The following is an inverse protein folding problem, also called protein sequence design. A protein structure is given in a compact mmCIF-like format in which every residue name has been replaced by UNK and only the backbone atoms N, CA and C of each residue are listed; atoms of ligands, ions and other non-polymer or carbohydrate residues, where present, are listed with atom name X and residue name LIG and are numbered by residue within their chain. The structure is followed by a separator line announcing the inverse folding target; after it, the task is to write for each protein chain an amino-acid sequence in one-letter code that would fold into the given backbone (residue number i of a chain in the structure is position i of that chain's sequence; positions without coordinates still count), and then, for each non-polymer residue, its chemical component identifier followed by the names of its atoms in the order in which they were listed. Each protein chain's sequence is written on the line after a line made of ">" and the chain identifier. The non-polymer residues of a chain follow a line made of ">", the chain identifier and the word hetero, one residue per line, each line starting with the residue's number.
data_IF_372044233573
#
_entry.id   IF_372044233573
#
_cell.length_a   1.000
_cell.length_b   1.000
_cell.length_c   1.000
_cell.angle_alpha   90.00
_cell.angle_beta   90.00
_cell.angle_gamma   90.00
#
_symmetry.space_group_name_H-M   'P 1'
#
loop_
_entity.id
_entity.type
_entity.pdbx_description
1 polymer ?
#
# COMPACT_ATOMS: atom_id res chain seq x y z
N UNK A 1 6.04 12.62 38.17
CA UNK A 1 5.58 11.31 37.91
C UNK A 1 6.75 10.88 37.82
N UNK A 2 6.64 9.77 38.44
CA UNK A 2 7.81 8.64 38.66
C UNK A 2 8.79 8.20 37.41
N UNK A 3 9.78 8.45 37.95
CA UNK A 3 11.24 7.89 36.72
C UNK A 3 10.37 6.57 36.42
N UNK A 4 10.09 5.81 36.63
CA UNK A 4 9.26 3.92 36.04
C UNK A 4 8.49 4.45 34.80
N UNK A 5 7.28 5.12 35.69
CA UNK A 5 6.22 5.60 34.52
C UNK A 5 6.88 6.96 33.52
N UNK A 6 7.48 7.30 33.49
CA UNK A 6 8.31 8.29 32.53
C UNK A 6 8.83 7.23 31.43
N UNK A 7 9.35 6.40 31.72
CA UNK A 7 10.32 5.15 31.27
C UNK A 7 9.42 4.51 30.47
N UNK A 8 8.49 3.92 31.12
CA UNK A 8 7.13 2.86 30.65
C UNK A 8 6.30 4.19 29.47
N UNK A 9 6.28 5.32 29.49
CA UNK A 9 5.99 6.28 28.40
C UNK A 9 6.81 6.41 27.28
N UNK A 10 8.05 6.61 27.21
CA UNK A 10 9.40 6.71 26.06
C UNK A 10 9.01 5.78 25.20
N UNK A 11 9.10 4.10 26.42
CA UNK A 11 9.27 3.05 25.23
C UNK A 11 7.93 2.75 24.58
N UNK A 12 6.47 3.50 24.95
CA UNK A 12 5.54 3.37 23.87
C UNK A 12 5.34 4.30 22.76
N UNK A 13 6.22 5.12 23.51
CA UNK A 13 6.14 6.23 22.15
C UNK A 13 7.24 5.89 20.96
N UNK A 14 8.17 5.07 21.63
CA UNK A 14 9.97 4.70 20.62
C UNK A 14 8.86 3.43 19.91
N UNK A 15 7.86 2.45 20.67
CA UNK A 15 7.61 1.39 19.77
C UNK A 15 6.31 1.62 18.26
N UNK A 16 5.79 2.81 18.98
CA UNK A 16 4.55 3.84 17.81
C UNK A 16 5.34 4.16 16.77
N UNK A 17 6.45 4.75 17.02
CA UNK A 17 7.13 5.33 15.96
C UNK A 17 8.28 4.49 15.06
N UNK A 18 8.79 3.32 15.86
CA UNK A 18 9.13 2.39 15.11
C UNK A 18 7.93 1.47 14.64
N UNK A 19 7.06 1.40 14.80
CA UNK A 19 5.69 0.97 13.84
C UNK A 19 5.25 1.66 12.87
N UNK A 20 5.46 2.94 12.82
CA UNK A 20 5.34 3.50 11.75
C UNK A 20 6.37 3.61 10.95
N UNK A 21 7.48 3.71 11.31
CA UNK A 21 8.46 3.30 10.36
C UNK A 21 8.51 1.86 9.27
N UNK A 22 8.62 0.85 10.26
CA UNK A 22 8.10 -0.26 9.49
C UNK A 22 7.32 0.13 8.49
N UNK A 23 5.87 0.32 8.82
CA UNK A 23 4.60 0.13 8.13
C UNK A 23 5.32 1.20 6.97
N UNK A 24 5.73 2.17 7.18
CA UNK A 24 5.89 2.84 5.92
C UNK A 24 7.17 2.46 4.84
N UNK A 25 8.05 1.56 4.99
CA UNK A 25 8.80 1.13 4.80
C UNK A 25 8.56 -0.19 3.45
N UNK A 26 7.41 -1.12 4.54
CA UNK A 26 6.76 -1.75 3.77
C UNK A 26 5.67 -1.81 2.53
N UNK A 27 5.16 -0.29 2.61
CA UNK A 27 3.97 0.20 1.67
C UNK A 27 4.87 0.87 0.77
N UNK A 28 6.27 1.42 0.78
CA UNK A 28 6.81 2.02 -0.04
C UNK A 28 7.57 0.82 -0.76
N UNK A 29 8.14 -0.29 -0.59
CA UNK A 29 8.46 -1.27 -0.74
C UNK A 29 7.97 -2.15 -2.20
N UNK A 30 6.62 -1.32 -2.48
CA UNK A 30 5.65 -1.79 -3.26
C UNK A 30 5.65 -1.46 -4.26
N UNK A 31 6.59 -0.32 -4.81
CA UNK A 31 6.65 -0.01 -5.76
C UNK A 31 8.15 -0.65 -6.95
N UNK A 32 8.92 -0.64 -5.59
CA UNK A 32 10.40 -1.20 -6.36
C UNK A 32 9.88 -2.37 -6.79
N UNK A 33 8.94 -3.20 -6.09
CA UNK A 33 9.15 -4.89 -6.52
C UNK A 33 8.17 -4.64 -7.51
N UNK A 34 7.36 -4.14 -7.66
CA UNK A 34 6.53 -4.86 -8.87
C UNK A 34 7.20 -4.44 -10.08
N UNK A 35 7.91 -3.18 -9.60
CA UNK A 35 8.74 -2.73 -11.23
C UNK A 35 9.73 -3.06 -11.28
N UNK A 36 10.09 -3.98 -10.47
CA UNK A 36 11.47 -5.06 -10.99
C UNK A 36 11.15 -6.24 -11.17
N UNK A 37 9.48 -6.30 -11.56
CA UNK A 37 9.62 -7.81 -11.97
C UNK A 37 9.62 -9.06 -11.20
N UNK A 38 9.31 -8.49 -9.98
CA UNK A 38 9.79 -9.57 -8.67
C UNK A 38 8.35 -9.88 -8.32
N UNK A 39 7.45 -11.05 -8.72
CA UNK A 39 5.83 -11.12 -8.22
C UNK A 39 6.23 -11.75 -7.22
N UNK A 40 7.39 -12.39 -6.33
CA UNK A 40 6.76 -13.55 -5.05
C UNK A 40 6.59 -12.69 -4.06
N UNK A 41 7.91 -11.58 -3.99
CA UNK A 41 8.29 -10.74 -2.74
C UNK A 41 6.90 -9.64 -2.62
N UNK A 42 6.80 -9.03 -3.80
CA UNK A 42 5.52 -8.28 -3.99
C UNK A 42 4.08 -8.57 -3.14
N UNK A 43 3.46 -9.79 -3.73
CA UNK A 43 2.66 -10.85 -3.11
C UNK A 43 2.72 -10.80 -1.50
N UNK A 44 4.48 -11.01 -1.56
CA UNK A 44 4.75 -11.33 0.37
C UNK A 44 4.47 -10.16 1.05
N UNK A 45 4.20 -9.31 0.99
CA UNK A 45 4.10 -7.73 1.69
C UNK A 45 2.42 -7.43 2.67
N UNK A 46 1.63 -9.02 1.88
CA UNK A 46 0.52 -8.98 2.10
C UNK A 46 0.22 -10.27 2.99
N UNK A 47 -0.56 -10.54 4.40
CA UNK A 47 -0.63 -11.44 5.24
C UNK A 47 -1.17 -12.71 4.11
N UNK A 48 -1.07 -14.03 4.49
CA UNK A 48 -2.54 -15.36 3.92
C UNK A 48 -3.51 -14.49 4.00
N UNK A 49 -4.33 -15.18 2.75
CA UNK A 49 -6.03 -14.47 2.62
C UNK A 49 -6.11 -13.07 2.57
N UNK A 50 -5.13 -12.19 2.52
CA UNK A 50 -5.17 -10.76 2.85
C UNK A 50 -5.93 -9.90 1.35
N UNK A 51 -6.38 -9.50 1.04
CA UNK A 51 -7.03 -9.09 -0.23
C UNK A 51 -5.88 -7.31 -0.31
N UNK A 52 -6.63 -7.30 -1.97
CA UNK A 52 -5.85 -6.43 -2.84
C UNK A 52 -7.45 -6.31 -3.77
N UNK A 53 -8.17 -4.91 -3.12
CA UNK A 53 -9.06 -4.13 -4.05
C UNK A 53 -8.88 -2.90 -5.18
N UNK A 54 -8.92 -2.47 -6.63
CA UNK A 54 -8.64 -1.83 -6.67
C UNK A 54 -9.26 -1.78 -8.59
N UNK A 55 -9.76 -0.15 -8.29
CA UNK A 55 -10.68 -0.20 -9.78
C UNK A 55 -9.99 -0.50 -11.03
N UNK A 56 -10.81 -1.01 -12.00
CA UNK A 56 -10.18 -1.59 -13.69
C UNK A 56 -9.98 0.18 -14.06
N UNK A 57 -9.65 -0.19 -15.38
CA UNK A 57 -9.77 0.86 -16.47
C UNK A 57 -10.92 1.45 -16.87
N UNK A 58 -11.78 0.34 -17.00
CA UNK A 58 -13.39 0.36 -17.40
C UNK A 58 -14.45 1.16 -16.36
N UNK A 59 -13.70 1.35 -15.04
CA UNK A 59 -14.17 1.90 -14.20
C UNK A 59 -14.77 0.93 -13.35
N UNK A 60 -14.87 -0.59 -13.47
CA UNK A 60 -15.23 -1.78 -12.45
C UNK A 60 -14.07 -1.74 -11.04
N UNK A 61 -14.27 -2.72 -10.66
CA UNK A 61 -13.40 -2.54 -9.49
C UNK A 61 -13.15 -4.61 -9.07
N UNK A 62 -12.16 -4.60 -9.10
CA UNK A 62 -11.85 -6.23 -9.27
C UNK A 62 -10.86 -6.48 -7.65
N UNK A 63 -11.00 -7.63 -7.27
CA UNK A 63 -10.24 -8.02 -5.92
C UNK A 63 -9.50 -8.98 -6.31
N UNK A 64 -8.17 -9.11 -5.52
CA UNK A 64 -7.27 -10.27 -5.61
C UNK A 64 -7.30 -10.79 -4.49
N UNK A 65 -6.65 -11.98 -4.08
CA UNK A 65 -6.58 -12.72 -2.74
C UNK A 65 -4.70 -13.16 -2.80
N UNK A 66 -4.11 -12.85 -1.27
CA UNK A 66 -2.68 -12.98 -1.24
C UNK A 66 -2.99 -14.47 -0.35
N UNK A 67 -1.06 -14.73 -1.09
CA UNK A 67 -0.41 -13.58 -1.96
C UNK A 67 -0.62 -13.96 -3.31
N UNK A 68 -0.91 -15.53 -3.76
CA UNK A 68 -1.49 -16.07 -5.06
C UNK A 68 -1.57 -14.94 -6.23
N UNK A 69 -2.64 -14.84 -6.22
CA UNK A 69 -3.64 -13.95 -6.81
C UNK A 69 -2.99 -12.59 -6.93
N UNK A 70 -2.66 -11.78 -6.10
CA UNK A 70 -1.59 -10.72 -5.71
C UNK A 70 -0.22 -11.19 -6.75
N UNK A 71 0.72 -11.55 -6.76
CA UNK A 71 1.57 -12.18 -7.08
C UNK A 71 1.40 -12.74 -8.86
N UNK A 72 0.27 -13.07 -8.97
CA UNK A 72 -0.21 -13.32 -10.59
C UNK A 72 -0.18 -12.45 -11.31
N UNK A 73 -0.79 -10.79 -10.76
CA UNK A 73 -1.37 -9.72 -11.60
C UNK A 73 0.26 -9.39 -12.20
N UNK A 74 1.16 -9.64 -11.49
CA UNK A 74 2.25 -8.86 -12.01
C UNK A 74 2.89 -9.71 -13.23
N UNK A 75 2.14 -10.94 -13.56
CA UNK A 75 2.96 -11.40 -14.66
C UNK A 75 1.87 -11.48 -15.40
N UNK A 76 0.74 -10.47 -15.50
CA UNK A 76 -0.29 -10.40 -16.50
C UNK A 76 0.34 -9.43 -17.90
N UNK A 77 0.11 -9.82 -19.21
CA UNK A 77 0.87 -9.33 -20.31
C UNK A 77 0.95 -7.86 -20.00
N UNK A 78 -0.07 -7.24 -19.47
CA UNK A 78 -0.05 -5.71 -19.72
C UNK A 78 0.39 -5.15 -18.57
N UNK A 79 0.89 -5.94 -17.14
CA UNK A 79 2.04 -5.39 -16.64
C UNK A 79 3.35 -5.79 -16.97
N UNK A 80 3.71 -6.34 -17.86
CA UNK A 80 5.19 -7.15 -18.35
C UNK A 80 5.41 -6.02 -19.38
N UNK A 81 4.49 -5.84 -19.85
CA UNK A 81 4.69 -4.24 -20.83
C UNK A 81 5.02 -3.02 -20.58
N UNK A 82 4.44 -2.61 -19.25
CA UNK A 82 4.54 -1.71 -18.39
C UNK A 82 6.05 -1.83 -17.94
N UNK A 83 6.67 -2.86 -17.52
CA UNK A 83 8.01 -2.53 -16.76
C UNK A 83 8.99 -2.71 -18.06
N UNK A 84 8.47 -3.24 -19.02
CA UNK A 84 9.71 -3.69 -19.79
C UNK A 84 9.52 -2.13 -20.79
N UNK A 85 8.92 -1.40 -20.94
CA UNK A 85 8.79 0.20 -21.28
C UNK A 85 9.09 0.59 -20.25
N UNK A 86 9.05 0.67 -19.92
CA UNK A 86 9.55 1.60 -18.21
C UNK A 86 8.62 2.27 -17.25
N UNK A 87 8.30 1.72 -16.15
CA UNK A 87 7.17 2.11 -15.19
C UNK A 87 7.72 2.61 -13.93
N UNK A 88 7.05 3.42 -13.23
CA UNK A 88 7.09 3.83 -11.93
C UNK A 88 5.51 4.11 -11.18
N UNK A 89 5.47 2.67 -10.24
CA UNK A 89 4.47 2.73 -8.79
C UNK A 89 5.22 3.54 -7.66
N UNK A 90 4.70 4.96 -7.64
CA UNK A 90 4.90 5.66 -6.35
C UNK A 90 4.00 5.58 -5.22
N UNK A 91 4.33 5.51 -4.05
CA UNK A 91 3.45 5.28 -2.98
C UNK A 91 3.74 6.74 -2.49
N UNK A 92 3.04 7.86 -2.19
CA UNK A 92 2.93 8.88 -1.25
C UNK A 92 3.44 8.37 -0.19
N UNK A 93 4.06 9.27 1.21
CA UNK A 93 4.18 8.58 2.49
C UNK A 93 2.51 8.76 2.77
N UNK A 94 2.06 7.74 3.66
CA UNK A 94 0.68 7.63 4.04
C UNK A 94 0.28 8.20 5.38
N UNK A 95 -0.91 8.42 5.32
CA UNK A 95 -0.64 9.25 6.71
C UNK A 95 -1.19 7.57 7.79
N UNK A 96 -0.78 7.11 9.05
CA UNK A 96 -0.76 5.91 9.54
C UNK A 96 -0.65 6.19 11.04
N UNK A 97 -1.36 5.26 11.48
CA UNK A 97 -2.14 5.32 12.88
C UNK A 97 -2.41 3.54 13.08
N UNK A 98 -1.11 3.73 14.19
CA UNK A 98 -1.15 1.96 15.18
C UNK A 98 -2.12 1.90 15.96
N UNK A 99 -2.48 0.92 16.14
CA UNK A 99 -3.43 0.44 17.68
C UNK A 99 -3.42 -0.75 18.21
N UNK A 100 -2.02 -0.66 19.26
CA UNK A 100 -1.57 -2.57 19.24
C UNK A 100 -1.09 -3.27 17.93
N UNK A 101 -1.53 -4.31 17.79
CA UNK A 101 -0.87 -5.31 16.94
C UNK A 101 -2.35 -5.03 15.56
N UNK A 102 -2.92 -4.32 15.26
CA UNK A 102 -3.25 -3.15 13.95
C UNK A 102 -3.11 -1.97 13.55
N UNK A 103 -3.33 -1.91 12.37
CA UNK A 103 -2.82 -0.54 12.09
C UNK A 103 -3.95 0.38 10.55
N UNK A 104 -4.04 1.33 10.24
CA UNK A 104 -4.55 1.72 9.31
C UNK A 104 -3.55 2.58 8.63
N UNK A 105 -3.66 2.92 7.09
CA UNK A 105 -3.07 4.09 6.60
C UNK A 105 -4.13 4.01 5.37
N UNK A 106 -3.94 5.69 5.28
CA UNK A 106 -4.31 6.01 3.79
C UNK A 106 -3.08 7.31 3.55
N UNK A 107 -3.38 7.23 1.86
CA UNK A 107 -2.47 7.75 1.14
C UNK A 107 -2.56 8.06 -0.28
N UNK A 108 -1.93 8.79 -0.73
CA UNK A 108 -2.12 8.36 -2.55
C UNK A 108 -0.87 7.54 -3.19
N UNK A 109 -1.02 7.03 -4.50
CA UNK A 109 -0.54 6.59 -5.56
C UNK A 109 -0.13 6.94 -6.74
N UNK A 110 0.42 6.77 -7.50
CA UNK A 110 0.75 7.51 -8.74
C UNK A 110 1.32 6.36 -9.85
N UNK A 111 1.12 5.91 -10.55
CA UNK A 111 1.89 5.06 -11.69
C UNK A 111 2.55 6.15 -13.09
N UNK A 112 3.49 6.18 -12.94
CA UNK A 112 4.14 7.32 -14.42
C UNK A 112 4.82 6.03 -15.66
N UNK A 113 4.25 6.60 -16.41
CA UNK A 113 4.90 5.52 -17.63
C UNK A 113 6.14 6.28 -18.52
N UNK A 114 6.77 5.12 -19.07
CA UNK A 114 7.67 6.22 -19.76
C UNK A 114 7.00 5.92 -21.13
N UNK A 115 6.92 7.06 -22.51
CA UNK A 115 6.68 6.98 -24.26
C UNK A 115 7.75 7.47 -24.45
N UNK A 116 8.27 6.70 -25.31
CA UNK A 116 9.51 7.29 -26.15
C UNK A 116 10.48 8.22 -24.80
N UNK A 117 10.78 9.76 -25.25
CA UNK A 117 11.50 9.88 -24.22
C UNK A 117 10.94 11.07 -23.14
N UNK A 118 9.62 10.54 -23.12
CA UNK A 118 9.01 11.10 -22.10
C UNK A 118 8.23 10.48 -20.99
N UNK A 119 8.09 10.85 -20.12
CA UNK A 119 7.14 10.50 -18.74
C UNK A 119 6.43 11.36 -18.25
N UNK A 120 5.24 10.44 -18.22
CA UNK A 120 3.84 10.89 -17.85
C UNK A 120 2.85 10.24 -16.93
N UNK A 121 2.42 11.08 -15.79
CA UNK A 121 1.65 10.37 -15.19
C UNK A 121 0.33 9.38 -15.76
N UNK A 122 -0.06 8.42 -15.69
CA UNK A 122 -0.47 7.58 -16.73
C UNK A 122 -1.90 7.42 -15.54
N UNK A 123 -1.79 7.32 -13.85
CA UNK A 123 -2.66 6.98 -12.94
C UNK A 123 -2.48 7.42 -11.89
N UNK A 124 -3.56 8.19 -11.51
CA UNK A 124 -3.44 8.93 -9.70
C UNK A 124 -4.49 7.46 -9.26
N UNK A 125 -3.81 7.62 -8.12
CA UNK A 125 -5.31 6.60 -7.02
C UNK A 125 -5.08 7.11 -5.31
N UNK A 126 -6.14 6.94 -4.93
CA UNK A 126 -5.98 7.01 -3.28
C UNK A 126 -5.92 5.50 -2.60
N UNK A 127 -5.50 5.13 -2.06
CA UNK A 127 -5.20 4.08 -0.65
C UNK A 127 -5.84 3.87 0.53
N UNK A 128 -6.42 3.37 0.79
CA UNK A 128 -7.11 2.89 2.44
C UNK A 128 -6.32 1.27 2.54
N UNK A 129 -5.09 1.21 3.31
CA UNK A 129 -4.51 -0.37 3.98
C UNK A 129 -5.06 -0.51 5.17
N UNK A 130 -5.18 -1.63 5.47
CA UNK A 130 -5.47 -2.30 7.17
C UNK A 130 -4.45 -3.06 7.21
N UNK A 131 -3.82 -3.32 8.02
CA UNK A 131 -2.40 -3.67 8.25
C UNK A 131 -2.88 -4.57 9.97
N UNK A 132 -1.78 -5.59 9.64
CA UNK A 132 -1.59 -6.26 11.27
C UNK A 132 -0.25 -6.81 11.54
N UNK A 133 0.33 -6.88 12.89
CA UNK A 133 1.15 -7.01 13.30
C UNK A 133 1.19 -8.68 13.29
N UNK A 134 2.38 -9.64 12.36
CA UNK A 134 2.45 -10.97 12.47
C UNK A 134 4.20 -11.03 13.29
N UNK A 135 4.37 -12.44 13.22
CA UNK A 135 5.12 -13.30 14.00
C UNK A 135 6.54 -12.71 13.08
N UNK A 136 6.69 -12.12 11.77
CA UNK A 136 7.68 -12.00 10.73
C UNK A 136 7.14 -10.30 10.53
N UNK A 137 6.89 -9.65 11.36
CA UNK A 137 6.55 -7.94 11.00
C UNK A 137 5.24 -8.00 10.46
N UNK A 138 4.73 -6.17 10.26
CA UNK A 138 4.07 -5.82 10.06
C UNK A 138 2.90 -6.71 8.42
N UNK A 139 2.09 -7.03 8.12
CA UNK A 139 1.71 -7.36 6.62
C UNK A 139 0.11 -6.96 6.41
N UNK A 140 0.07 -6.45 5.10
CA UNK A 140 -0.89 -6.06 4.83
C UNK A 140 -2.46 -7.15 4.77
N UNK A 141 -3.16 -6.91 5.41
CA UNK A 141 -4.44 -7.47 5.38
C UNK A 141 -5.65 -7.01 4.53
N UNK A 142 -5.57 -5.79 3.76
CA UNK A 142 -6.40 -5.05 2.74
C UNK A 142 -5.81 -4.31 2.19
N UNK A 143 -5.88 -4.12 0.99
CA UNK A 143 -5.77 -2.30 -0.24
C UNK A 143 -7.02 -1.99 -0.55
N UNK A 144 -7.40 -1.12 -0.30
CA UNK A 144 -8.46 -0.74 -1.27
C UNK A 144 -7.66 0.41 -2.04
N UNK A 145 -7.72 -0.07 -3.73
CA UNK A 145 -7.21 1.04 -4.09
C UNK A 145 -8.31 1.81 -4.83
N UNK A 146 -8.45 3.16 -4.91
CA UNK A 146 -9.70 3.51 -5.89
C UNK A 146 -8.86 4.80 -6.73
N UNK A 147 -9.65 4.73 -8.15
CA UNK A 147 -8.90 6.11 -9.23
C UNK A 147 -9.75 7.29 -8.50
N UNK A 148 -8.42 8.02 -8.91
CA UNK A 148 -8.81 9.67 -8.55
C UNK A 148 -9.54 10.42 -9.48
N UNK A 149 -10.98 10.08 -9.69
CA UNK A 149 -11.58 9.81 -10.92
C UNK A 149 -13.19 10.68 -10.43
N UNK A 150 -13.02 11.48 -9.17
CA UNK A 150 -14.15 12.19 -8.85
C UNK A 150 -15.30 11.36 -7.87
N UNK A 151 -15.25 9.97 -8.33
CA UNK A 151 -16.30 9.11 -7.90
C UNK A 151 -16.92 9.05 -6.18
N UNK A 152 -17.89 8.64 -5.90
CA UNK A 152 -18.30 8.46 -4.50
C UNK A 152 -17.41 7.66 -3.70
N UNK A 153 -16.86 6.48 -4.60
CA UNK A 153 -16.24 5.49 -4.07
C UNK A 153 -14.93 6.16 -3.82
N UNK A 154 -13.75 6.90 -4.18
CA UNK A 154 -12.67 7.65 -4.24
C UNK A 154 -12.71 8.80 -3.15
N UNK A 155 -14.05 9.25 -3.10
CA UNK A 155 -14.26 10.27 -1.94
C UNK A 155 -14.90 9.70 -0.60
N UNK A 156 -14.90 8.29 -0.83
CA UNK A 156 -15.28 7.47 0.30
C UNK A 156 -14.01 7.13 1.03
N UNK A 157 -13.04 6.69 0.05
CA UNK A 157 -11.75 6.33 0.55
C UNK A 157 -10.62 7.08 1.07
N UNK A 158 -10.44 8.05 0.80
CA UNK A 158 -10.36 9.74 0.97
C UNK A 158 -10.62 10.24 2.25
N UNK A 159 -11.94 9.73 2.76
CA UNK A 159 -12.92 10.17 3.71
C UNK A 159 -11.96 9.14 5.34
N UNK A 160 -11.71 8.23 4.69
CA UNK A 160 -11.09 7.12 5.68
C UNK A 160 -9.34 7.81 6.30
N UNK A 161 -8.92 8.63 5.93
CA UNK A 161 -8.00 9.49 6.60
C UNK A 161 -8.37 10.44 7.73
N UNK A 162 -10.26 10.51 8.11
CA UNK A 162 -10.61 11.50 8.80
C UNK A 162 -10.99 10.25 10.08
N UNK A 163 -11.05 8.82 9.83
CA UNK A 163 -11.07 7.89 11.10
C UNK A 163 -10.08 6.95 11.59
N UNK A 164 -8.68 7.58 10.99
CA UNK A 164 -7.36 6.84 11.39
C UNK A 164 -6.99 7.92 11.97
#
# INVERSE_FOLDING_TARGET
>A
MDREARLLELERRLQRAEDQLEIQNLLMSYGPLVDSATAEPAGALWEPGGGYSFTLPDGGTKRLEAPGEIAGMYGWPGHIDLVNTGCAHLTATPKITVDGDDAQAVGYSVVILKEDERWFLWRAAVNHWTLKRTAEGWRIVERVNRALDGSPESHATMRKVLEI
#
